data_IF_874472726055
#
_entry.id   IF_874472726055
#
_cell.length_a   1.000
_cell.length_b   1.000
_cell.length_c   1.000
_cell.angle_alpha   90.00
_cell.angle_beta   90.00
_cell.angle_gamma   90.00
#
_symmetry.space_group_name_H-M   'P 1'
#
loop_
_entity.id
_entity.type
_entity.pdbx_description
1 polymer ?
#
# COMPACT_ATOMS: atom_id res chain seq x y z
N UNK A 1 -15.27 11.90 21.05
CA UNK A 1 -13.37 11.66 21.06
C UNK A 1 -14.15 13.36 20.48
N UNK A 2 -14.34 14.19 20.25
CA UNK A 2 -14.84 15.40 20.67
C UNK A 2 -14.57 16.85 21.78
N UNK A 3 -15.73 15.96 22.18
CA UNK A 3 -15.74 16.91 23.39
C UNK A 3 -14.42 16.53 24.81
N UNK A 4 -13.91 15.57 24.33
CA UNK A 4 -12.78 15.31 24.95
C UNK A 4 -11.60 15.97 24.51
N UNK A 5 -11.60 16.31 23.10
CA UNK A 5 -10.48 16.88 22.26
C UNK A 5 -10.88 18.38 23.00
N UNK A 6 -11.73 19.14 23.02
CA UNK A 6 -12.50 20.63 23.15
C UNK A 6 -11.76 20.61 25.07
N UNK A 7 -12.34 19.48 25.56
CA UNK A 7 -11.79 20.03 26.96
C UNK A 7 -10.50 20.02 27.17
N UNK A 8 -9.55 19.30 26.49
CA UNK A 8 -8.25 19.39 26.58
C UNK A 8 -7.46 20.43 25.85
N UNK A 9 -8.17 20.66 24.99
CA UNK A 9 -7.78 22.32 24.49
C UNK A 9 -7.90 23.74 25.55
N UNK A 10 -9.40 23.97 25.87
CA UNK A 10 -9.68 24.47 27.14
C UNK A 10 -9.10 24.51 27.80
N UNK A 11 -8.56 23.32 28.32
CA UNK A 11 -7.61 23.15 29.73
C UNK A 11 -6.31 23.35 29.12
N UNK A 12 -5.70 24.00 27.92
CA UNK A 12 -4.42 24.38 27.33
C UNK A 12 -3.41 23.04 27.04
N UNK A 13 -4.14 21.29 27.56
CA UNK A 13 -3.21 20.60 27.42
C UNK A 13 -2.91 20.38 25.96
N UNK A 14 -1.55 20.36 25.46
CA UNK A 14 -0.92 20.19 24.35
C UNK A 14 -1.40 18.81 23.72
N UNK A 15 -1.70 18.40 22.63
CA UNK A 15 -1.79 16.86 22.25
C UNK A 15 -0.14 15.98 22.43
N UNK A 16 -0.04 15.29 22.48
CA UNK A 16 0.91 14.04 22.67
C UNK A 16 0.87 13.06 21.28
N UNK A 17 1.74 12.54 20.74
CA UNK A 17 1.05 11.74 19.43
C UNK A 17 0.83 10.53 19.90
N UNK A 18 0.95 10.22 20.89
CA UNK A 18 -0.14 9.12 21.43
C UNK A 18 -1.39 9.37 21.75
N UNK A 19 -2.26 10.53 21.73
CA UNK A 19 -3.21 11.22 21.66
C UNK A 19 -3.62 11.42 20.34
N UNK A 20 -3.25 11.69 19.29
CA UNK A 20 -3.13 12.04 17.92
C UNK A 20 -3.71 10.68 17.53
N UNK A 21 -2.70 9.60 17.86
CA UNK A 21 -3.01 8.30 17.25
C UNK A 21 -4.54 7.70 17.85
N UNK A 22 -4.95 7.96 18.67
CA UNK A 22 -6.23 7.79 19.58
C UNK A 22 -7.40 8.42 18.56
N UNK A 23 -7.38 9.65 18.58
CA UNK A 23 -8.42 10.30 17.98
C UNK A 23 -8.53 9.48 16.11
N UNK A 24 -6.95 9.43 15.86
CA UNK A 24 -7.37 9.02 14.32
C UNK A 24 -7.69 7.69 14.38
N UNK A 25 -7.31 6.92 15.17
CA UNK A 25 -7.75 5.69 15.43
C UNK A 25 -9.36 5.18 15.33
N UNK A 26 -10.11 6.41 16.38
CA UNK A 26 -11.41 7.14 16.16
C UNK A 26 -12.22 7.02 15.09
N UNK A 27 -11.60 8.31 14.63
CA UNK A 27 -11.97 8.91 13.29
C UNK A 27 -12.07 7.52 12.24
N UNK A 28 -11.17 6.84 11.71
CA UNK A 28 -10.64 5.73 11.27
C UNK A 28 -12.02 4.31 11.56
N UNK A 29 -12.15 4.07 12.42
CA UNK A 29 -12.93 2.93 12.61
C UNK A 29 -14.63 3.57 12.48
N UNK A 30 -14.45 4.86 12.31
CA UNK A 30 -16.17 5.47 11.85
C UNK A 30 -16.06 5.87 10.23
N UNK A 31 -14.78 5.47 9.42
CA UNK A 31 -14.65 5.77 8.09
C UNK A 31 -14.69 7.12 7.79
N UNK A 32 -14.68 8.26 9.00
CA UNK A 32 -14.88 9.51 8.83
C UNK A 32 -13.83 10.35 8.31
N UNK A 33 -14.02 10.35 7.00
CA UNK A 33 -12.61 11.11 6.04
C UNK A 33 -12.43 12.42 6.05
N UNK A 34 -13.57 13.27 6.09
CA UNK A 34 -13.39 14.53 6.77
C UNK A 34 -12.64 14.42 7.92
N UNK A 35 -12.97 14.30 8.96
CA UNK A 35 -12.85 14.39 10.25
C UNK A 35 -11.25 14.14 10.53
N UNK A 36 -11.01 13.08 10.07
CA UNK A 36 -9.48 12.64 9.31
C UNK A 36 -8.39 13.44 8.84
N UNK A 37 -9.21 14.09 8.01
CA UNK A 37 -8.58 15.12 6.99
C UNK A 37 -8.39 16.24 7.89
N UNK A 38 -9.47 16.68 8.58
CA UNK A 38 -9.71 17.69 8.85
C UNK A 38 -8.40 17.75 10.16
N UNK A 39 -8.19 16.49 11.34
CA UNK A 39 -7.25 16.44 11.99
C UNK A 39 -5.75 16.35 11.35
N UNK A 40 -5.66 15.74 10.27
CA UNK A 40 -4.33 15.63 10.16
C UNK A 40 -3.91 17.18 9.30
N UNK A 41 -5.13 17.75 9.14
CA UNK A 41 -4.62 19.39 8.76
C UNK A 41 -3.89 20.00 9.70
N UNK A 42 -4.62 19.93 10.65
CA UNK A 42 -4.41 20.34 12.17
C UNK A 42 -2.91 19.65 12.71
N UNK A 43 -2.88 18.62 12.87
CA UNK A 43 -1.27 17.83 13.22
C UNK A 43 0.01 18.66 12.42
N UNK A 44 -0.25 18.78 10.79
CA UNK A 44 0.76 19.81 9.81
C UNK A 44 0.62 20.83 10.58
N UNK A 45 -0.24 21.82 10.98
CA UNK A 45 -0.10 23.46 11.68
C UNK A 45 0.18 23.25 12.73
N UNK A 46 0.31 22.02 13.70
CA UNK A 46 1.15 21.96 14.94
C UNK A 46 2.66 21.49 14.94
N UNK A 47 3.04 21.27 13.61
CA UNK A 47 4.32 20.79 13.61
C UNK A 47 4.19 19.16 13.84
N UNK A 48 3.01 18.73 13.76
CA UNK A 48 3.26 16.76 14.44
C UNK A 48 2.67 16.04 13.13
N UNK A 49 4.15 15.29 12.76
CA UNK A 49 3.98 14.55 12.10
C UNK A 49 3.89 13.29 12.72
N UNK A 50 2.83 12.02 11.39
CA UNK A 50 2.06 11.12 11.42
C UNK A 50 2.75 10.10 12.09
N UNK A 51 2.81 9.68 13.30
CA UNK A 51 3.59 8.03 13.27
C UNK A 51 2.97 7.00 12.03
N UNK A 52 4.19 5.44 12.32
CA UNK A 52 3.07 4.53 11.70
C UNK A 52 2.09 3.94 11.91
N UNK A 53 1.71 4.11 13.55
CA UNK A 53 0.30 4.38 13.80
C UNK A 53 -0.74 4.74 12.85
N UNK A 54 -0.69 6.12 13.13
CA UNK A 54 -1.66 7.11 12.47
C UNK A 54 -1.53 6.61 11.04
N UNK A 55 -0.33 6.21 9.96
CA UNK A 55 -0.35 5.99 8.54
C UNK A 55 -1.40 4.60 8.68
N UNK A 56 -1.46 3.63 9.11
CA UNK A 56 -1.84 2.40 9.41
C UNK A 56 -3.46 2.78 9.34
N UNK A 57 -3.48 3.31 10.49
CA UNK A 57 -5.10 3.79 10.80
C UNK A 57 -5.84 4.69 9.50
N UNK A 58 -4.97 5.55 8.98
CA UNK A 58 -5.82 6.50 7.78
C UNK A 58 -6.04 5.37 6.36
N UNK A 59 -4.98 4.92 6.20
CA UNK A 59 -4.97 4.11 5.03
C UNK A 59 -5.27 2.81 5.29
N UNK A 60 -6.17 1.61 6.70
CA UNK A 60 -6.81 0.95 6.73
C UNK A 60 -8.29 2.06 6.24
N UNK A 61 -8.18 3.00 6.16
CA UNK A 61 -9.56 3.49 6.51
C UNK A 61 -10.62 3.64 5.47
N UNK A 62 -9.17 3.67 4.30
CA UNK A 62 -9.46 4.29 2.81
C UNK A 62 -10.48 2.55 2.16
N UNK A 63 -11.21 2.98 1.42
CA UNK A 63 -11.70 1.78 0.68
C UNK A 63 -11.27 1.62 -0.42
N UNK A 64 -11.37 2.52 -1.17
CA UNK A 64 -10.45 2.17 -2.58
C UNK A 64 -9.01 2.01 -2.52
N UNK A 65 -8.56 2.68 -1.73
CA UNK A 65 -6.68 2.23 -1.45
C UNK A 65 -6.62 0.74 -1.01
N UNK A 66 -7.35 0.70 -0.04
CA UNK A 66 -7.88 -1.08 0.53
C UNK A 66 -7.98 -1.96 -0.81
N UNK A 67 -9.41 -1.68 -1.80
CA UNK A 67 -9.53 -2.81 -2.66
C UNK A 67 -8.07 -2.78 -3.73
N UNK A 68 -6.84 -1.80 -4.12
CA UNK A 68 -6.04 -1.55 -5.21
C UNK A 68 -4.96 -2.49 -4.29
N UNK A 69 -4.99 -2.23 -2.85
CA UNK A 69 -3.88 -3.04 -2.58
C UNK A 69 -4.06 -4.63 -2.04
N UNK A 70 -5.40 -5.56 -2.16
CA UNK A 70 -6.26 -6.91 -1.69
C UNK A 70 -6.55 -7.65 -3.25
N UNK A 71 -7.14 -6.62 -4.16
CA UNK A 71 -7.34 -7.58 -5.18
C UNK A 71 -6.43 -7.77 -6.23
N UNK A 72 -5.56 -6.39 -6.53
CA UNK A 72 -4.26 -6.73 -7.22
C UNK A 72 -4.70 -6.69 -8.97
N UNK A 73 -5.73 -6.11 -9.20
CA UNK A 73 -6.04 -6.29 -10.42
C UNK A 73 -5.48 -5.74 -11.70
N UNK A 74 -5.35 -5.90 -13.32
CA UNK A 74 -4.53 -5.74 -14.20
C UNK A 74 -4.26 -4.26 -14.39
N UNK A 75 -5.21 -3.18 -13.66
CA UNK A 75 -5.25 -1.57 -13.73
C UNK A 75 -4.47 -1.11 -12.41
N UNK A 76 -3.60 -1.94 -11.38
CA UNK A 76 -3.33 -1.58 -10.62
C UNK A 76 -2.21 -0.30 -10.10
N UNK A 77 -2.10 0.93 -9.70
CA UNK A 77 -1.47 1.80 -10.07
C UNK A 77 -0.32 1.70 -9.41
N UNK A 78 0.83 1.72 -10.38
CA UNK A 78 2.41 1.12 -9.71
C UNK A 78 3.22 3.05 -9.48
N UNK A 79 2.30 4.09 -9.40
CA UNK A 79 2.95 4.82 -9.05
C UNK A 79 2.38 6.04 -8.03
N UNK A 80 2.49 6.98 -6.77
CA UNK A 80 1.97 7.70 -6.16
C UNK A 80 0.83 8.68 -7.14
N UNK A 81 1.50 9.46 -8.65
CA UNK A 81 0.27 10.08 -9.21
C UNK A 81 -0.85 9.27 -9.90
N UNK A 82 -0.49 7.66 -10.17
CA UNK A 82 -1.58 6.71 -10.95
C UNK A 82 -2.44 6.11 -9.87
N UNK A 83 -1.81 6.02 -8.73
CA UNK A 83 -2.90 6.23 -7.04
C UNK A 83 -3.82 7.32 -6.69
N UNK A 84 -3.45 8.01 -6.69
CA UNK A 84 -4.10 9.79 -6.28
C UNK A 84 -5.10 9.73 -7.70
N UNK A 85 -4.64 9.71 -8.82
CA UNK A 85 -5.73 9.85 -10.25
C UNK A 85 -6.80 8.81 -9.93
N UNK A 86 -6.49 7.45 -9.48
CA UNK A 86 -7.34 6.46 -9.41
C UNK A 86 -8.53 6.68 -8.09
N UNK A 87 -7.69 7.22 -7.44
CA UNK A 87 -8.44 7.47 -6.25
C UNK A 87 -9.54 8.72 -6.56
N UNK A 88 -9.26 10.04 -7.18
CA UNK A 88 -10.64 10.52 -7.77
C UNK A 88 -11.07 10.42 -8.66
N UNK A 89 -11.14 9.50 -9.29
CA UNK A 89 -11.91 9.03 -10.15
C UNK A 89 -12.72 7.43 -10.01
N UNK A 90 -12.71 6.98 -8.87
CA UNK A 90 -13.10 5.69 -8.45
C UNK A 90 -13.30 5.81 -6.97
N UNK A 91 -13.00 6.39 -6.36
CA UNK A 91 -13.39 6.49 -4.93
C UNK A 91 -14.75 7.40 -4.55
N UNK A 92 -15.74 6.95 -4.64
CA UNK A 92 -17.05 7.60 -3.96
C UNK A 92 -17.23 8.48 -2.86
N UNK A 93 -16.34 8.46 -2.30
CA UNK A 93 -16.16 9.36 -0.93
C UNK A 93 -14.92 10.42 -1.62
N UNK A 94 -15.59 11.37 -1.64
CA UNK A 94 -14.44 12.51 -2.03
C UNK A 94 -13.34 13.00 -1.30
N UNK A 95 -13.57 12.85 0.18
CA UNK A 95 -12.69 13.43 1.06
C UNK A 95 -11.46 11.96 1.04
N UNK A 96 -12.05 11.21 0.32
CA UNK A 96 -10.30 9.64 0.77
C UNK A 96 -9.53 10.24 0.31
N UNK A 97 -10.14 11.21 -1.21
CA UNK A 97 -8.70 11.43 -2.21
C UNK A 97 -7.87 12.72 -1.57
N UNK A 98 -8.39 13.64 -0.54
CA UNK A 98 -7.65 14.79 -0.05
C UNK A 98 -7.19 13.69 1.21
N UNK A 99 -7.51 12.68 1.57
CA UNK A 99 -7.33 12.16 3.17
C UNK A 99 -5.63 11.65 2.72
N UNK A 100 -5.44 11.02 1.57
CA UNK A 100 -4.62 10.42 1.22
C UNK A 100 -3.34 11.17 0.86
N UNK A 101 -3.83 12.04 -0.18
CA UNK A 101 -2.91 13.22 -0.20
C UNK A 101 -2.13 14.25 0.39
N UNK A 102 -3.05 14.35 1.70
CA UNK A 102 -2.90 15.06 3.19
C UNK A 102 -1.84 14.42 3.80
N UNK A 103 -1.89 12.86 4.22
CA UNK A 103 -1.35 12.16 4.68
C UNK A 103 0.42 11.89 3.94
N UNK A 104 0.17 12.20 2.35
CA UNK A 104 1.13 11.49 1.85
C UNK A 104 1.98 12.87 2.23
N UNK A 105 1.24 14.32 2.07
CA UNK A 105 2.36 15.37 1.98
C UNK A 105 2.94 15.59 3.63
N UNK A 106 1.88 15.31 4.43
CA UNK A 106 2.62 15.55 6.07
C UNK A 106 3.21 14.75 6.48
N UNK A 107 3.24 13.29 6.16
CA UNK A 107 3.96 12.14 6.38
C UNK A 107 5.32 12.41 6.31
N UNK A 108 6.43 12.12 7.53
CA UNK A 108 8.03 11.10 7.25
C UNK A 108 8.19 9.87 7.41
N UNK A 109 6.76 9.36 7.42
CA UNK A 109 7.07 7.90 7.55
C UNK A 109 7.72 6.84 6.63
N UNK A 110 8.04 7.50 5.32
CA UNK A 110 8.94 6.98 4.42
C UNK A 110 10.33 7.22 5.18
N UNK A 111 10.75 8.22 5.26
CA UNK A 111 11.96 8.76 6.11
C UNK A 111 12.36 7.92 7.09
N UNK A 112 11.24 6.97 7.81
CA UNK A 112 11.44 5.98 9.09
C UNK A 112 12.01 4.43 8.55
N UNK A 113 10.84 4.21 7.74
CA UNK A 113 10.75 3.00 7.00
C UNK A 113 11.85 2.61 6.24
N UNK A 114 12.75 3.75 5.58
CA UNK A 114 13.87 3.44 4.62
C UNK A 114 15.20 3.79 5.28
N UNK A 115 16.06 2.75 5.09
CA UNK A 115 17.63 3.10 5.69
C UNK A 115 17.93 3.37 4.24
N UNK A 116 19.31 4.31 4.37
CA UNK A 116 20.09 4.70 3.14
C UNK A 116 21.40 4.61 3.71
N UNK A 117 22.52 4.12 2.58
CA UNK A 117 23.69 3.65 3.19
C UNK A 117 24.73 3.63 1.93
N UNK A 118 25.94 3.47 2.15
CA UNK A 118 26.54 3.48 0.68
C UNK A 118 26.25 2.13 0.16
N UNK A 119 26.28 1.09 1.16
CA UNK A 119 26.13 0.05 0.52
C UNK A 119 24.89 -1.07 0.49
N UNK A 120 23.33 0.08 1.02
CA UNK A 120 22.41 -0.52 0.70
C UNK A 120 21.48 0.52 1.10
N UNK A 121 20.35 0.77 0.17
CA UNK A 121 18.75 1.41 0.29
C UNK A 121 18.05 0.10 0.57
N UNK A 122 17.40 0.35 2.26
CA UNK A 122 16.44 -0.69 2.42
C UNK A 122 15.69 -0.49 3.16
N UNK A 123 14.53 -0.80 2.55
CA UNK A 123 12.86 -0.37 3.02
C UNK A 123 12.31 -1.55 4.02
N UNK A 124 11.91 -1.04 5.21
CA UNK A 124 11.63 -2.23 6.21
C UNK A 124 9.97 -1.76 6.21
N UNK A 125 9.13 -2.91 5.78
CA UNK A 125 7.46 -3.00 5.98
C UNK A 125 7.22 -3.43 7.55
N UNK A 126 7.99 -4.51 8.35
CA UNK A 126 7.91 -4.36 9.56
C UNK A 126 6.69 -3.29 10.47
N UNK A 127 5.59 -4.08 10.86
CA UNK A 127 4.62 -3.00 11.80
C UNK A 127 3.70 -2.19 10.67
N UNK A 128 3.57 -2.48 9.08
CA UNK A 128 3.34 -1.79 8.50
C UNK A 128 2.02 -2.20 7.95
N UNK A 129 0.30 -2.15 8.08
CA UNK A 129 -0.53 -2.81 7.26
C UNK A 129 -0.42 -3.06 5.91
N UNK A 130 -0.60 -3.85 5.24
CA UNK A 130 -0.32 -4.66 3.96
C UNK A 130 -1.11 -3.12 2.85
N UNK A 131 -2.20 -2.44 3.10
CA UNK A 131 -2.42 -1.38 2.27
C UNK A 131 -1.17 -0.26 2.67
N UNK A 132 -0.78 0.12 4.04
CA UNK A 132 0.37 0.97 3.98
C UNK A 132 1.53 0.56 3.27
N UNK A 133 1.60 -0.50 3.02
CA UNK A 133 3.11 -1.26 2.32
C UNK A 133 3.61 -1.15 1.25
N UNK A 134 1.99 -1.21 0.39
CA UNK A 134 1.58 -1.06 -0.82
C UNK A 134 1.91 0.80 -1.29
N UNK A 135 1.26 1.09 -0.14
CA UNK A 135 1.58 2.99 -0.83
C UNK A 135 3.14 2.83 -0.54
N UNK A 136 4.20 2.58 0.83
CA UNK A 136 5.27 3.04 0.85
C UNK A 136 6.02 2.80 0.04
N UNK A 137 5.73 0.67 -0.82
CA UNK A 137 6.85 0.79 -1.64
C UNK A 137 6.57 1.69 -3.22
N UNK A 138 5.34 2.33 -3.31
CA UNK A 138 5.06 3.11 -4.39
C UNK A 138 6.15 4.28 -4.18
N UNK A 139 5.99 5.02 -2.67
CA UNK A 139 6.59 6.42 -1.92
C UNK A 139 8.88 5.51 -2.45
N UNK A 140 8.48 4.84 -2.30
CA UNK A 140 10.48 4.13 -2.10
C UNK A 140 10.46 4.25 -3.16
N UNK A 141 9.78 3.68 -4.17
CA UNK A 141 10.66 3.60 -5.92
C UNK A 141 10.55 5.05 -5.83
N UNK A 142 9.98 5.40 -6.25
CA UNK A 142 10.30 7.51 -6.45
C UNK A 142 11.22 7.76 -5.43
N UNK A 143 11.27 7.23 -4.10
CA UNK A 143 12.95 8.30 -3.54
C UNK A 143 14.04 7.48 -4.12
N UNK A 144 14.14 6.12 -4.30
CA UNK A 144 15.46 5.68 -5.38
C UNK A 144 15.41 6.21 -6.39
N UNK A 145 14.62 6.27 -7.35
CA UNK A 145 14.98 7.18 -8.33
C UNK A 145 15.36 8.52 -8.25
N UNK A 146 15.14 9.31 -7.34
CA UNK A 146 15.34 10.54 -7.29
C UNK A 146 16.70 10.80 -6.90
N UNK A 147 17.60 9.83 -6.77
CA UNK A 147 18.74 9.78 -6.15
C UNK A 147 19.61 9.21 -7.50
N UNK A 148 20.54 10.15 -7.39
CA UNK A 148 21.63 10.28 -8.62
C UNK A 148 22.81 8.97 -8.11
N UNK A 149 22.70 8.55 -7.31
CA UNK A 149 24.06 7.32 -6.72
C UNK A 149 23.37 5.96 -6.96
N UNK A 150 23.17 4.84 -7.24
CA UNK A 150 22.51 3.80 -6.48
C UNK A 150 23.36 3.26 -5.45
N UNK A 151 23.00 2.73 -4.49
CA UNK A 151 24.30 1.55 -3.36
C UNK A 151 23.89 0.25 -4.12
N UNK A 152 25.01 -0.35 -3.69
CA UNK A 152 25.18 -2.14 -4.24
C UNK A 152 24.22 -2.51 -4.00
N UNK A 153 23.34 -2.63 -2.92
CA UNK A 153 22.40 -3.34 -2.71
C UNK A 153 21.09 -2.47 -2.34
N UNK A 154 20.22 -2.95 -3.20
CA UNK A 154 18.68 -2.31 -3.13
C UNK A 154 17.92 -4.07 -2.61
N UNK A 155 17.42 -3.56 -1.11
CA UNK A 155 16.27 -4.15 -0.65
C UNK A 155 15.23 -3.76 -0.29
N UNK A 156 14.27 -4.66 0.29
CA UNK A 156 12.57 -4.94 0.65
C UNK A 156 12.70 -5.76 1.86
N UNK A 157 12.14 -5.45 2.96
CA UNK A 157 11.93 -6.17 4.18
C UNK A 157 10.36 -6.19 4.73
N UNK A 158 9.35 -7.46 4.32
CA UNK A 158 8.23 -7.47 4.73
C UNK A 158 8.33 -8.43 6.02
N UNK A 159 9.40 -8.23 6.89
CA UNK A 159 9.43 -8.76 8.20
C UNK A 159 8.55 -11.01 8.01
N UNK A 160 9.20 -11.52 8.98
CA UNK A 160 8.75 -12.56 9.35
C UNK A 160 7.70 -12.84 9.87
N UNK A 161 6.58 -13.40 9.43
CA UNK A 161 5.48 -13.42 9.66
C UNK A 161 5.55 -14.47 11.61
N UNK A 162 5.79 -13.93 12.58
CA UNK A 162 6.22 -14.55 14.04
C UNK A 162 4.86 -14.83 14.74
N UNK A 163 4.24 -13.46 14.62
CA UNK A 163 2.85 -13.39 15.12
C UNK A 163 1.84 -13.07 14.94
N UNK A 164 1.48 -13.89 13.05
CA UNK A 164 0.50 -14.02 12.47
C UNK A 164 -0.03 -15.78 12.59
N UNK A 165 -0.29 -15.78 13.70
CA UNK A 165 -1.33 -17.38 14.43
C UNK A 165 -2.45 -17.99 13.73
N UNK A 166 -2.84 -17.05 12.75
CA UNK A 166 -3.74 -17.03 11.87
C UNK A 166 -3.33 -17.66 10.64
N UNK A 167 -3.19 -18.75 10.23
CA UNK A 167 -3.57 -20.04 8.85
C UNK A 167 -3.69 -18.55 7.95
N UNK A 168 -2.88 -18.11 7.19
CA UNK A 168 -2.74 -17.49 6.22
C UNK A 168 -1.62 -16.92 5.39
N UNK A 169 -0.94 -16.73 4.56
CA UNK A 169 0.27 -16.65 4.00
C UNK A 169 0.46 -15.12 4.33
N UNK A 170 2.26 -14.52 4.05
CA UNK A 170 2.41 -13.45 4.21
C UNK A 170 1.95 -12.63 3.63
N UNK A 171 1.09 -11.70 3.46
CA UNK A 171 0.04 -10.99 2.71
C UNK A 171 0.97 -9.55 2.13
N UNK A 172 1.61 -9.01 2.94
CA UNK A 172 2.65 -8.07 3.02
C UNK A 172 3.53 -8.65 1.11
N UNK A 173 4.23 -9.88 2.01
CA UNK A 173 5.31 -10.50 0.55
C UNK A 173 4.82 -10.69 -0.13
N UNK A 174 3.80 -11.50 -0.63
CA UNK A 174 3.00 -11.61 -1.68
C UNK A 174 2.48 -10.22 -2.74
N UNK A 175 2.33 -9.59 -1.69
CA UNK A 175 2.03 -8.35 -2.55
C UNK A 175 3.27 -7.53 -3.06
N UNK A 176 4.47 -7.35 -2.34
CA UNK A 176 5.97 -7.07 -2.66
C UNK A 176 6.16 -7.66 -3.90
N UNK A 177 6.34 -9.10 -3.72
CA UNK A 177 6.36 -9.42 -4.99
C UNK A 177 5.47 -9.35 -6.49
N UNK A 178 3.93 -8.94 -6.52
CA UNK A 178 3.47 -8.64 -7.08
C UNK A 178 3.34 -7.40 -7.70
N UNK A 179 3.54 -6.31 -6.47
CA UNK A 179 3.69 -5.30 -7.41
C UNK A 179 5.04 -4.54 -7.95
N UNK A 180 6.46 -5.32 -6.84
CA UNK A 180 7.70 -5.22 -7.79
C UNK A 180 7.31 -5.93 -8.99
N UNK A 181 6.88 -7.40 -8.87
CA UNK A 181 7.39 -7.98 -10.53
C UNK A 181 6.40 -7.20 -11.53
N UNK A 182 5.33 -6.34 -11.39
CA UNK A 182 4.62 -5.75 -12.65
C UNK A 182 5.86 -4.15 -12.66
N UNK A 183 6.46 -3.78 -11.91
CA UNK A 183 6.93 -2.37 -11.79
C UNK A 183 8.33 -3.35 -12.70
N UNK A 184 8.67 -4.58 -13.33
CA UNK A 184 9.63 -5.14 -13.50
C UNK A 184 11.10 -5.03 -13.06
N UNK A 185 10.60 -5.00 -11.54
CA UNK A 185 12.10 -4.72 -10.51
C UNK A 185 12.80 -6.16 -11.14
N UNK A 186 14.06 -5.58 -10.98
CA UNK A 186 15.10 -7.41 -10.25
C UNK A 186 15.26 -7.97 -9.00
N UNK A 187 14.55 -7.34 -7.89
CA UNK A 187 14.27 -7.78 -6.38
C UNK A 187 14.02 -9.47 -6.77
N UNK A 188 14.73 -9.88 -6.58
CA UNK A 188 14.07 -11.92 -6.10
C UNK A 188 14.36 -11.85 -4.43
N UNK A 189 13.75 -12.86 -4.21
CA UNK A 189 13.24 -13.52 -2.82
C UNK A 189 15.44 -13.72 -2.41
N UNK A 190 15.15 -13.65 -0.80
CA UNK A 190 16.58 -13.94 -0.28
C UNK A 190 16.38 -15.33 -0.56
N UNK A 191 17.63 -16.17 -0.75
CA UNK A 191 17.89 -17.74 -0.09
C UNK A 191 18.12 -17.61 1.25
N UNK A 192 18.88 -16.68 1.86
CA UNK A 192 19.34 -16.48 3.51
C UNK A 192 18.06 -16.00 4.12
N UNK A 193 17.16 -15.39 3.93
CA UNK A 193 15.82 -14.26 4.14
C UNK A 193 14.55 -14.44 3.89
N UNK A 194 13.35 -15.37 3.93
CA UNK A 194 12.68 -15.78 3.39
C UNK A 194 11.48 -14.40 3.19
N UNK A 195 11.97 -13.75 4.24
CA UNK A 195 11.01 -12.05 4.00
C UNK A 195 11.17 -10.87 3.75
N UNK A 196 12.93 -11.15 2.93
CA UNK A 196 13.69 -10.34 2.57
C UNK A 196 13.56 -10.53 0.87
N UNK A 197 13.43 -9.18 -0.22
CA UNK A 197 13.44 -9.26 -1.41
C UNK A 197 14.94 -8.55 -1.62
N UNK A 198 15.48 -8.78 -2.34
CA UNK A 198 16.99 -8.13 -2.78
C UNK A 198 17.64 -8.34 -4.23
N UNK A 199 17.87 -7.20 -4.37
CA UNK A 199 18.87 -7.33 -5.92
C UNK A 199 20.06 -6.94 -5.59
N UNK A 200 20.98 -7.72 -5.70
CA UNK A 200 22.34 -7.64 -5.88
C UNK A 200 23.11 -7.81 -7.37
N UNK A 201 24.18 -6.98 -7.18
CA UNK A 201 25.38 -7.54 -8.09
C UNK A 201 24.79 -6.99 -9.83
N UNK A 202 23.49 -6.72 -10.12
CA UNK A 202 23.50 -5.61 -11.49
C UNK A 202 22.88 -4.18 -11.67
N UNK A 203 23.86 -3.29 -11.06
CA UNK A 203 23.28 -2.11 -10.98
C UNK A 203 22.55 -1.53 -12.85
N UNK A 204 22.87 -2.20 -13.50
CA UNK A 204 22.54 -1.84 -14.63
C UNK A 204 20.94 -2.45 -14.94
N UNK A 205 20.68 -3.69 -14.26
CA UNK A 205 19.36 -3.93 -13.93
C UNK A 205 18.74 -3.27 -13.16
N UNK A 206 18.92 -2.61 -12.49
CA UNK A 206 18.16 -1.88 -11.13
C UNK A 206 18.07 -0.06 -11.69
N UNK A 207 19.17 0.27 -12.15
CA UNK A 207 19.41 1.11 -13.19
C UNK A 207 18.30 0.98 -14.60
N UNK A 208 18.43 0.24 -15.33
CA UNK A 208 17.15 0.18 -16.30
C UNK A 208 15.56 0.22 -15.69
N UNK A 209 15.69 -0.85 -14.72
CA UNK A 209 14.47 -0.61 -14.08
C UNK A 209 13.57 1.01 -13.30
N UNK A 210 14.58 1.81 -12.85
CA UNK A 210 13.96 2.69 -12.13
C UNK A 210 14.01 3.90 -13.53
N UNK A 211 14.97 3.96 -14.62
CA UNK A 211 14.21 4.28 -15.93
C UNK A 211 13.17 4.11 -16.97
N UNK A 212 12.53 2.90 -16.22
CA UNK A 212 11.30 2.47 -16.65
C UNK A 212 10.34 3.73 -16.01
N UNK A 213 9.10 4.15 -17.04
CA UNK A 213 8.17 4.89 -16.81
C UNK A 213 6.71 3.82 -16.53
N UNK A 214 6.14 3.95 -15.65
CA UNK A 214 5.16 3.28 -15.37
C UNK A 214 3.80 4.01 -15.65
N UNK A 215 3.47 4.41 -16.56
CA UNK A 215 2.45 5.12 -16.56
C UNK A 215 1.27 3.97 -17.18
N UNK A 216 0.53 3.93 -16.73
CA UNK A 216 -1.02 3.21 -16.55
C UNK A 216 -1.26 3.43 -17.84
N UNK A 217 -1.46 2.72 -18.56
CA UNK A 217 -1.96 2.70 -19.84
C UNK A 217 -3.50 3.19 -19.75
N UNK A 218 -3.48 4.38 -20.52
CA UNK A 218 -4.76 5.18 -20.83
C UNK A 218 -5.57 4.67 -21.75
N UNK A 219 -6.53 4.12 -22.18
CA UNK A 219 -7.80 3.91 -22.95
C UNK A 219 -8.09 5.09 -23.10
N UNK A 220 -7.47 5.59 -23.43
CA UNK A 220 -8.48 7.11 -23.87
C UNK A 220 -9.45 6.59 -24.93
N UNK A 221 -10.82 6.48 -25.31
CA UNK A 221 -11.80 5.99 -25.49
C UNK A 221 -12.00 7.22 -26.85
N UNK A 222 -11.41 6.52 -27.78
CA UNK A 222 -11.86 6.84 -29.33
C UNK A 222 -12.41 5.89 -29.67
N UNK A 223 -13.90 5.96 -29.97
CA UNK A 223 -15.06 5.05 -30.75
C UNK A 223 -14.21 5.29 -31.99
N UNK A 224 -14.22 4.16 -32.40
CA UNK A 224 -14.34 3.66 -33.67
C UNK A 224 -14.57 2.30 -34.14
N UNK A 225 -15.39 2.06 -34.73
CA UNK A 225 -16.00 0.59 -35.09
C UNK A 225 -15.01 0.05 -36.17
N UNK A 226 -14.29 -1.28 -35.76
CA UNK A 226 -13.90 -2.28 -36.70
C UNK A 226 -14.04 -3.70 -35.93
N UNK A 227 -14.82 -4.33 -36.47
CA UNK A 227 -14.50 -6.14 -36.33
C UNK A 227 -13.67 -6.45 -37.64
N UNK A 228 -12.26 -7.19 -36.25
CA UNK A 228 -12.03 -8.59 -36.74
C UNK A 228 -11.51 -10.02 -35.73
N UNK A 229 -11.70 -11.00 -35.88
CA UNK A 229 -11.78 -11.46 -35.00
C UNK A 229 -10.50 -12.23 -34.67
N UNK A 230 -9.53 -12.33 -33.68
CA UNK A 230 -8.40 -13.44 -33.26
C UNK A 230 -8.33 -13.90 -32.00
N UNK A 231 -8.66 -15.39 -31.98
CA UNK A 231 -8.37 -16.18 -30.47
C UNK A 231 -6.75 -15.23 -29.43
N UNK A 232 -7.52 -15.18 -28.56
CA UNK A 232 -6.18 -15.07 -27.36
C UNK A 232 -7.00 -15.70 -25.94
N UNK A 233 -7.19 -16.88 -25.12
CA UNK A 233 -7.69 -17.09 -24.48
C UNK A 233 -6.61 -15.87 -23.00
N UNK A 234 -7.80 -15.54 -22.00
CA UNK A 234 -7.63 -14.58 -20.81
C UNK A 234 -6.88 -15.86 -19.94
N UNK A 235 -5.73 -15.20 -19.33
CA UNK A 235 -5.84 -16.08 -18.07
C UNK A 235 -6.04 -16.13 -16.79
N UNK A 236 -7.62 -15.46 -16.80
CA UNK A 236 -8.41 -15.38 -15.74
C UNK A 236 -9.07 -16.81 -15.55
N UNK A 237 -8.89 -18.07 -16.32
CA UNK A 237 -9.63 -19.00 -15.89
C UNK A 237 -8.95 -19.71 -14.88
N UNK A 238 -7.53 -19.79 -14.41
CA UNK A 238 -6.65 -20.28 -13.64
C UNK A 238 -6.72 -19.94 -12.11
N UNK A 239 -6.95 -18.88 -11.80
CA UNK A 239 -7.55 -18.46 -10.59
C UNK A 239 -9.23 -18.72 -10.01
N UNK A 240 -9.98 -18.66 -10.61
CA UNK A 240 -11.08 -18.85 -10.94
C UNK A 240 -11.00 -20.79 -10.39
N UNK A 241 -10.58 -21.75 -11.12
CA UNK A 241 -10.68 -22.79 -11.14
C UNK A 241 -10.07 -23.18 -9.80
N UNK A 242 -9.27 -22.40 -8.73
CA UNK A 242 -8.85 -22.58 -7.21
C UNK A 242 -10.14 -22.18 -6.26
N UNK A 243 -11.04 -20.74 -6.77
CA UNK A 243 -12.10 -20.76 -5.85
C UNK A 243 -13.24 -21.71 -6.15
N UNK A 244 -13.36 -22.59 -7.53
CA UNK A 244 -14.64 -23.21 -7.33
C UNK A 244 -14.35 -24.69 -6.56
N UNK A 245 -13.00 -25.03 -6.23
CA UNK A 245 -12.43 -26.45 -5.61
C UNK A 245 -12.81 -26.15 -3.97
N UNK A 246 -12.65 -24.83 -3.98
CA UNK A 246 -12.83 -24.84 -1.93
C UNK A 246 -14.16 -24.67 -1.82
N UNK A 247 -14.89 -24.13 -2.62
CA UNK A 247 -15.83 -24.09 -2.32
C UNK A 247 -17.26 -25.75 -2.41
N UNK A 248 -16.48 -26.66 -3.18
CA UNK A 248 -16.85 -28.04 -2.67
C UNK A 248 -16.46 -28.69 -2.04
N UNK A 249 -15.70 -28.41 -1.09
CA UNK A 249 -15.35 -29.38 0.06
C UNK A 249 -16.17 -28.95 1.13
N UNK A 250 -16.80 -27.68 1.08
CA UNK A 250 -17.39 -27.46 2.46
C UNK A 250 -18.96 -27.85 2.26
N UNK A 251 -19.51 -28.63 1.36
CA UNK A 251 -20.75 -28.80 0.74
C UNK A 251 -21.17 -30.20 1.70
N UNK A 252 -20.49 -31.04 2.61
CA UNK A 252 -20.56 -32.59 2.34
C UNK A 252 -20.30 -32.93 3.87
N UNK A 253 -20.71 -32.07 4.64
CA UNK A 253 -21.05 -32.19 6.49
C UNK A 253 -22.88 -31.42 6.89
N UNK A 254 -23.74 -32.45 6.16
CA UNK A 254 -25.31 -32.26 6.97
C UNK A 254 -25.76 -33.16 6.43
N UNK A 255 -26.16 -34.46 6.67
CA UNK A 255 -27.42 -35.24 6.87
C UNK A 255 -27.03 -36.32 7.78
N UNK A 256 -28.28 -36.74 8.68
CA UNK A 256 -28.34 -37.53 9.33
C UNK A 256 -27.72 -37.07 10.84
N UNK A 257 -28.48 -36.98 12.06
CA UNK A 257 -29.59 -38.63 12.94
C UNK A 257 -30.59 -37.60 13.75
N UNK A 258 -31.37 -38.51 13.50
CA UNK A 258 -32.65 -38.03 14.59
C UNK A 258 -33.64 -36.75 14.37
#
# INVERSE_FOLDING_TARGET
MNRVIASMSDAGICLGTGTENIVLSCYSSCRDHSRMLTWLKNMRKLRIAPTTKAFNFVLNSCPTVTSMAQELGPLLPLSIPGMVKKLKSASPWPAESELVQELLASSSVIDKAMHWSESEVKLNLHGFSTISAYVLMLQWVDAVKARSTLPLEVSLVCGIGKHSDVRGEPMARELAQEVLSRMGSPLRLSTRNKGRLVAKTKRDRVKLWLATYWSSPVTDGSTDQSHNGSNQQPFVLTLLRKVGQVLSSFGQFSKGEA
#
